data_IF_078347887861
#
_entry.id   IF_078347887861
#
_cell.length_a   1.000
_cell.length_b   1.000
_cell.length_c   1.000
_cell.angle_alpha   90.00
_cell.angle_beta   90.00
_cell.angle_gamma   90.00
#
_symmetry.space_group_name_H-M   'P 1'
#
loop_
_entity.id
_entity.type
_entity.pdbx_description
1 polymer ?
#
# COMPACT_ATOMS: atom_id res chain seq x y z
N UNK A 1 -2.75 -0.11 13.79
CA UNK A 1 -1.26 0.43 14.30
C UNK A 1 -1.88 0.69 15.43
N UNK A 2 -2.72 0.82 16.51
CA UNK A 2 -2.89 0.92 17.40
C UNK A 2 -2.42 -0.53 18.47
N UNK A 3 -2.12 -1.41 18.27
CA UNK A 3 -1.63 -2.79 19.11
C UNK A 3 0.09 -2.14 19.40
N UNK A 4 0.17 -1.91 17.94
CA UNK A 4 2.10 -1.44 18.00
C UNK A 4 2.40 -0.03 19.16
N UNK A 5 1.27 0.87 19.26
CA UNK A 5 1.47 1.99 19.89
C UNK A 5 1.50 1.37 21.11
N UNK A 6 0.38 0.78 21.77
CA UNK A 6 0.08 0.06 23.38
C UNK A 6 1.38 -0.29 23.62
N UNK A 7 1.93 -1.43 22.51
CA UNK A 7 3.13 -2.17 23.46
C UNK A 7 4.47 -0.92 23.40
N UNK A 8 4.49 -0.18 22.81
CA UNK A 8 5.41 1.00 23.32
C UNK A 8 5.08 1.79 24.50
N UNK A 9 3.94 2.14 24.57
CA UNK A 9 3.50 2.92 26.22
C UNK A 9 3.13 1.56 27.20
N UNK A 10 3.20 0.14 27.12
CA UNK A 10 3.45 -0.58 28.36
C UNK A 10 5.25 -1.07 28.55
N UNK A 11 5.64 -0.35 27.47
CA UNK A 11 6.92 -0.69 27.67
C UNK A 11 7.41 -2.54 27.37
N UNK A 12 6.79 -2.82 26.34
CA UNK A 12 7.14 -4.22 25.75
C UNK A 12 8.50 -4.49 25.27
N UNK A 13 8.94 -5.58 24.99
CA UNK A 13 10.03 -5.80 24.76
C UNK A 13 10.06 -5.37 23.18
N UNK A 14 11.84 -4.48 23.34
CA UNK A 14 11.72 -3.81 21.95
C UNK A 14 11.96 -4.34 20.80
N UNK A 15 12.27 -6.11 20.84
CA UNK A 15 12.28 -6.46 19.43
C UNK A 15 10.95 -7.37 19.18
N UNK A 16 9.92 -7.60 20.20
CA UNK A 16 8.11 -7.77 19.52
C UNK A 16 7.49 -6.64 18.93
N UNK A 17 8.11 -5.56 19.73
CA UNK A 17 7.55 -4.10 19.07
C UNK A 17 7.91 -4.03 17.85
N UNK A 18 9.02 -4.24 17.35
CA UNK A 18 9.94 -4.41 16.00
C UNK A 18 9.09 -5.32 15.11
N UNK A 19 8.95 -6.16 15.74
CA UNK A 19 8.49 -7.76 15.01
C UNK A 19 6.93 -7.44 14.58
N UNK A 20 6.46 -7.04 15.40
CA UNK A 20 4.43 -6.50 15.52
C UNK A 20 4.52 -5.45 14.58
N UNK A 21 5.48 -4.47 14.42
CA UNK A 21 5.36 -3.20 13.10
C UNK A 21 5.69 -4.01 11.48
N UNK A 22 6.88 -4.67 11.94
CA UNK A 22 6.99 -5.60 10.51
C UNK A 22 6.11 -6.24 10.00
N UNK A 23 4.96 -6.63 11.03
CA UNK A 23 4.31 -7.59 10.61
C UNK A 23 2.87 -6.62 10.00
N UNK A 24 2.76 -5.27 10.50
CA UNK A 24 1.53 -4.74 9.60
C UNK A 24 2.09 -4.20 8.48
N UNK A 25 3.77 -3.41 8.40
CA UNK A 25 4.38 -2.99 7.32
C UNK A 25 3.99 -4.34 5.91
N UNK A 26 3.93 -5.17 6.18
CA UNK A 26 3.87 -6.23 5.24
C UNK A 26 2.72 -6.47 4.68
N UNK A 27 1.61 -6.49 5.85
CA UNK A 27 0.21 -6.93 5.28
C UNK A 27 -0.16 -5.01 4.69
N UNK A 28 0.28 -4.42 5.11
CA UNK A 28 -0.07 -2.85 4.23
C UNK A 28 0.35 -2.67 2.79
N UNK A 29 1.64 -3.75 2.42
CA UNK A 29 2.18 -3.87 1.00
C UNK A 29 1.41 -4.64 0.27
N UNK A 30 0.73 -5.70 1.21
CA UNK A 30 -0.28 -6.99 0.11
C UNK A 30 -1.78 -6.01 -0.19
N UNK A 31 -1.91 -4.92 1.26
CA UNK A 31 -3.44 -3.97 0.31
C UNK A 31 -2.86 -2.95 -0.82
N UNK A 32 -1.85 -2.83 -0.39
CA UNK A 32 -1.27 -2.04 -1.55
C UNK A 32 -1.32 -2.51 -3.02
N UNK A 33 -1.01 -3.53 -2.96
CA UNK A 33 -0.84 -4.69 -4.38
C UNK A 33 -1.86 -4.66 -4.76
N UNK A 34 -2.85 -4.84 -3.90
CA UNK A 34 -4.15 -5.67 -4.12
C UNK A 34 -5.59 -4.09 -4.60
N UNK A 35 -5.16 -3.57 -3.98
CA UNK A 35 -5.59 -2.24 -4.90
C UNK A 35 -5.26 -1.57 -5.74
N UNK A 36 -3.88 -1.81 -6.09
CA UNK A 36 -3.31 -1.26 -7.33
C UNK A 36 -3.68 -2.30 -8.09
N UNK A 37 -3.43 -3.79 -8.13
CA UNK A 37 -4.02 -4.76 -9.19
C UNK A 37 -5.75 -4.23 -9.44
N UNK A 38 -6.51 -3.94 -8.74
CA UNK A 38 -8.08 -4.10 -9.03
C UNK A 38 -8.22 -2.42 -9.51
N UNK A 39 -7.67 -1.43 -9.30
CA UNK A 39 -7.63 -0.55 -10.23
C UNK A 39 -7.24 -0.47 -11.35
N UNK A 40 -5.73 -1.36 -11.84
CA UNK A 40 -5.67 -1.66 -13.33
C UNK A 40 -6.59 -2.12 -13.66
N UNK A 41 -7.34 -3.15 -13.30
CA UNK A 41 -8.34 -3.94 -14.03
C UNK A 41 -9.59 -3.25 -14.05
N UNK A 42 -9.51 -2.47 -13.11
CA UNK A 42 -10.85 -1.29 -13.44
C UNK A 42 -10.84 -0.05 -14.07
N UNK A 43 -10.48 0.76 -12.87
CA UNK A 43 -9.96 2.15 -13.75
C UNK A 43 -9.14 2.37 -15.19
N UNK A 44 -7.96 2.06 -14.88
CA UNK A 44 -7.06 2.10 -15.98
C UNK A 44 -7.95 1.52 -17.24
N UNK A 45 -8.21 0.26 -16.96
CA UNK A 45 -8.72 -0.62 -18.29
C UNK A 45 -9.72 -0.01 -18.50
N UNK A 46 -10.61 0.81 -18.11
CA UNK A 46 -11.52 1.82 -18.74
C UNK A 46 -11.26 3.32 -19.32
N UNK A 47 -10.21 3.61 -18.53
CA UNK A 47 -9.79 4.84 -19.02
C UNK A 47 -8.67 4.39 -20.52
N UNK A 48 -7.91 3.43 -20.54
CA UNK A 48 -7.61 2.84 -21.98
C UNK A 48 -8.54 2.89 -23.02
N UNK A 49 -9.69 2.26 -22.81
CA UNK A 49 -10.92 1.67 -23.82
C UNK A 49 -11.62 3.08 -24.22
N UNK A 50 -11.38 4.30 -23.41
CA UNK A 50 -12.07 5.83 -23.72
C UNK A 50 -11.01 6.67 -24.10
N UNK A 51 -9.84 5.81 -24.56
CA UNK A 51 -8.03 6.72 -25.43
C UNK A 51 -7.51 7.69 -24.36
N UNK A 52 -7.60 7.34 -22.92
CA UNK A 52 -6.57 8.42 -22.14
C UNK A 52 -5.54 7.71 -21.56
N UNK A 53 -5.00 6.79 -22.48
CA UNK A 53 -4.32 5.73 -22.15
C UNK A 53 -3.05 6.63 -21.51
N UNK A 54 -2.30 7.70 -21.47
CA UNK A 54 -1.29 8.05 -21.56
C UNK A 54 -1.30 9.06 -20.52
N UNK A 55 -2.74 9.53 -19.85
CA UNK A 55 -2.54 10.34 -18.58
C UNK A 55 -3.10 9.29 -17.74
N UNK A 56 -3.24 8.15 -17.34
CA UNK A 56 -4.06 7.03 -16.69
C UNK A 56 -2.54 6.53 -16.92
N UNK A 57 -1.18 5.89 -17.44
CA UNK A 57 -0.64 5.19 -16.98
C UNK A 57 0.80 5.95 -16.17
N UNK A 58 0.37 7.75 -16.75
CA UNK A 58 1.58 8.60 -16.22
C UNK A 58 1.38 8.40 -14.59
N UNK A 59 -0.04 8.43 -14.54
CA UNK A 59 -0.87 8.37 -12.78
C UNK A 59 -0.41 7.19 -12.05
N UNK A 60 -0.21 5.91 -12.70
CA UNK A 60 -0.25 4.49 -12.25
C UNK A 60 1.66 4.78 -11.92
N UNK A 61 2.54 5.43 -13.08
CA UNK A 61 4.25 5.64 -12.73
C UNK A 61 4.52 6.49 -11.88
N UNK A 62 3.39 7.78 -11.22
CA UNK A 62 3.85 8.46 -10.30
C UNK A 62 4.09 8.06 -9.04
N UNK A 63 2.65 6.82 -8.91
CA UNK A 63 2.28 6.07 -7.77
C UNK A 63 3.45 5.06 -7.55
N UNK A 64 4.37 4.32 -9.03
CA UNK A 64 5.08 3.73 -8.59
C UNK A 64 7.31 3.85 -8.58
N UNK A 65 7.03 5.70 -8.59
CA UNK A 65 8.32 6.24 -8.09
C UNK A 65 7.88 6.74 -6.49
N UNK A 66 7.07 6.21 -6.54
CA UNK A 66 7.21 6.98 -4.49
C UNK A 66 7.17 6.41 -3.67
N UNK A 67 8.11 4.68 -4.08
CA UNK A 67 8.19 3.58 -3.40
C UNK A 67 9.45 3.78 -3.29
#
# INVERSE_FOLDING_TARGET
MDTVIRMVEDGDYCIDVVHQSLAIQAALREVDHEILKNHMQTCVADSIRKGNSDEVIEEVMKIMEKK
#
